data_IF_583296890143
#
_entry.id   IF_583296890143
#
_cell.length_a   1.000
_cell.length_b   1.000
_cell.length_c   1.000
_cell.angle_alpha   90.00
_cell.angle_beta   90.00
_cell.angle_gamma   90.00
#
_symmetry.space_group_name_H-M   'P 1'
#
loop_
_entity.id
_entity.type
_entity.pdbx_description
1 polymer ?
#
# COMPACT_ATOMS: atom_id res chain seq x y z
N UNK A 1 -18.40 -11.52 13.81
CA UNK A 1 -17.02 -11.21 14.15
C UNK A 1 -16.00 -11.76 13.18
N UNK A 2 -15.80 -13.01 12.53
CA UNK A 2 -15.04 -13.48 11.40
C UNK A 2 -14.86 -12.01 10.44
N UNK A 3 -16.18 -11.88 9.68
CA UNK A 3 -15.96 -10.48 8.74
C UNK A 3 -15.16 -9.29 9.19
N UNK A 4 -14.69 -9.29 10.54
CA UNK A 4 -14.41 -8.17 11.17
C UNK A 4 -12.95 -8.29 11.32
N UNK A 5 -12.83 -9.62 11.58
CA UNK A 5 -11.28 -10.33 11.69
C UNK A 5 -10.71 -10.60 10.05
N UNK A 6 -11.26 -10.83 9.00
CA UNK A 6 -11.22 -10.81 8.04
C UNK A 6 -10.39 -9.91 7.14
N UNK A 7 -11.30 -8.89 7.70
CA UNK A 7 -11.23 -7.16 6.79
C UNK A 7 -10.31 -6.54 8.04
N UNK A 8 -9.21 -6.64 9.18
CA UNK A 8 -8.34 -6.17 9.94
C UNK A 8 -7.22 -7.06 9.25
N UNK A 9 -7.06 -8.01 8.71
CA UNK A 9 -6.44 -8.96 8.34
C UNK A 9 -5.42 -8.22 7.06
N UNK A 10 -6.50 -7.71 6.19
CA UNK A 10 -6.37 -7.35 4.68
C UNK A 10 -6.03 -6.08 5.10
N UNK A 11 -6.40 -5.45 6.26
CA UNK A 11 -5.65 -3.68 6.45
C UNK A 11 -4.38 -3.70 6.63
N UNK A 12 -3.86 -4.91 7.34
CA UNK A 12 -2.41 -5.16 7.94
C UNK A 12 -1.70 -5.35 6.83
N UNK A 13 -2.27 -6.05 6.13
CA UNK A 13 -1.49 -7.21 4.80
C UNK A 13 -1.05 -5.61 3.77
N UNK A 14 -2.12 -4.54 3.81
CA UNK A 14 -2.12 -3.55 2.91
C UNK A 14 -0.77 -2.39 3.46
N UNK A 15 -0.95 -2.34 4.86
CA UNK A 15 -0.10 -1.58 5.52
C UNK A 15 1.32 -1.83 5.30
N UNK A 16 1.68 -3.40 5.74
CA UNK A 16 2.64 -4.24 5.22
C UNK A 16 3.33 -3.49 3.98
N UNK A 17 2.96 -3.85 3.13
CA UNK A 17 2.54 -3.63 1.62
C UNK A 17 3.38 -2.19 1.74
N UNK A 18 2.68 -0.77 1.73
CA UNK A 18 3.10 0.19 1.86
C UNK A 18 4.73 0.59 2.61
N UNK A 19 4.62 0.02 4.00
CA UNK A 19 5.86 0.45 4.23
C UNK A 19 7.16 -0.67 3.97
N UNK A 20 6.80 -1.97 3.71
CA UNK A 20 7.79 -2.45 2.52
C UNK A 20 8.28 -1.72 1.38
N UNK A 21 7.09 -1.24 0.42
CA UNK A 21 7.80 -0.60 -0.46
C UNK A 21 8.40 0.46 -0.55
N UNK A 22 7.95 1.49 0.59
CA UNK A 22 8.99 2.38 0.56
C UNK A 22 9.98 2.27 1.47
N UNK A 23 10.38 1.50 2.28
CA UNK A 23 11.57 1.05 2.13
C UNK A 23 12.36 0.60 1.24
N UNK A 24 11.78 -0.35 0.64
CA UNK A 24 12.42 -0.77 -1.01
C UNK A 24 13.03 0.38 -2.02
N UNK A 25 11.97 1.76 -1.85
CA UNK A 25 12.29 2.90 -3.02
C UNK A 25 13.57 3.15 -2.27
N UNK A 26 13.91 3.49 -0.80
CA UNK A 26 14.87 4.11 -0.06
C UNK A 26 16.23 3.25 -0.85
N UNK A 27 16.21 2.05 -0.43
CA UNK A 27 16.88 0.94 -0.79
C UNK A 27 17.53 1.13 -2.01
N UNK A 28 16.49 1.18 -3.18
CA UNK A 28 16.99 1.06 -4.83
C UNK A 28 17.49 2.49 -4.61
N UNK A 29 17.22 3.17 -4.49
CA UNK A 29 17.72 4.89 -4.77
C UNK A 29 19.10 4.65 -4.41
N UNK A 30 19.41 4.70 -2.94
CA UNK A 30 20.45 4.27 -2.33
C UNK A 30 21.89 3.65 -3.14
N UNK A 31 21.36 2.37 -3.97
CA UNK A 31 22.14 1.56 -4.66
C UNK A 31 22.37 2.44 -6.22
N UNK A 32 21.97 3.07 -6.08
CA UNK A 32 21.14 3.43 -7.65
C UNK A 32 21.13 2.32 -8.80
N UNK A 33 19.88 1.51 -7.99
CA UNK A 33 19.82 -0.21 -8.86
C UNK A 33 18.94 0.93 -10.33
N UNK A 34 18.82 0.24 -11.45
CA UNK A 34 18.38 0.78 -12.96
C UNK A 34 18.42 2.25 -12.95
N UNK A 35 19.78 2.55 -12.40
CA UNK A 35 20.06 4.33 -12.81
C UNK A 35 19.28 5.45 -12.34
N UNK A 36 18.36 5.19 -11.42
CA UNK A 36 17.47 5.79 -10.54
C UNK A 36 17.80 6.41 -9.77
N UNK A 37 19.16 6.58 -9.36
CA UNK A 37 19.69 8.32 -8.76
C UNK A 37 20.38 8.97 -9.40
N UNK A 38 20.79 8.31 -10.63
CA UNK A 38 21.31 9.15 -11.77
C UNK A 38 20.84 9.47 -12.89
N UNK A 39 19.38 9.23 -13.61
CA UNK A 39 18.52 9.57 -14.40
C UNK A 39 17.26 9.88 -13.96
N UNK A 40 16.98 11.43 -14.11
CA UNK A 40 15.77 11.51 -13.22
C UNK A 40 14.48 10.80 -14.35
N UNK A 41 14.66 10.30 -15.58
CA UNK A 41 13.57 10.11 -16.28
C UNK A 41 13.23 8.54 -15.50
N UNK A 42 14.39 7.89 -15.53
CA UNK A 42 14.33 6.69 -15.30
C UNK A 42 13.56 6.95 -13.41
N UNK A 43 13.70 7.51 -13.03
CA UNK A 43 13.46 7.50 -11.20
C UNK A 43 12.02 8.20 -11.47
N UNK A 44 11.56 8.93 -12.85
CA UNK A 44 10.25 9.20 -12.58
C UNK A 44 9.26 8.33 -13.24
N UNK A 45 9.93 7.67 -14.09
CA UNK A 45 8.79 5.90 -14.52
C UNK A 45 9.07 5.27 -13.70
N UNK A 46 9.92 4.86 -12.80
CA UNK A 46 9.65 3.79 -11.24
C UNK A 46 8.84 4.46 -10.47
N UNK A 47 8.71 5.75 -10.11
CA UNK A 47 7.80 5.93 -9.04
C UNK A 47 6.85 6.14 -9.58
N UNK A 48 6.79 6.54 -11.04
CA UNK A 48 4.75 6.82 -11.63
C UNK A 48 4.43 4.80 -11.55
N UNK A 49 5.11 4.33 -11.87
CA UNK A 49 4.52 2.62 -11.55
C UNK A 49 4.32 2.03 -10.08
N UNK A 50 4.62 2.75 -9.17
CA UNK A 50 4.76 2.77 -7.83
C UNK A 50 3.47 3.70 -7.17
N UNK A 51 3.23 4.54 -7.70
CA UNK A 51 2.29 5.50 -7.64
C UNK A 51 0.57 4.91 -7.80
N UNK A 52 0.93 4.29 -9.08
CA UNK A 52 -0.13 3.15 -9.66
C UNK A 52 -0.70 2.14 -8.50
N UNK A 53 0.68 1.55 -8.39
CA UNK A 53 0.35 0.40 -7.41
C UNK A 53 -0.22 0.95 -6.08
N UNK A 54 0.25 2.12 -5.62
CA UNK A 54 -0.04 2.51 -4.32
C UNK A 54 -1.70 3.27 -4.33
N UNK A 55 -1.97 3.99 -5.80
CA UNK A 55 -3.49 4.34 -5.77
C UNK A 55 -4.65 2.81 -5.47
N UNK A 56 -4.22 1.58 -6.50
CA UNK A 56 -5.00 0.95 -6.04
C UNK A 56 -4.63 -0.12 -5.01
N UNK A 57 -3.92 0.34 -4.19
CA UNK A 57 -4.10 0.06 -2.49
C UNK A 57 -4.84 0.73 -1.79
N UNK A 58 -5.21 2.24 -2.06
CA UNK A 58 -5.82 2.65 -1.60
C UNK A 58 -7.00 3.33 -1.59
N UNK A 59 -7.84 2.13 -2.79
CA UNK A 59 -9.21 2.10 -3.87
C UNK A 59 -9.21 0.78 -2.87
N UNK A 60 -8.60 -0.14 -2.45
CA UNK A 60 -8.62 -1.28 -1.17
C UNK A 60 -8.93 -1.21 -0.15
N UNK A 61 -8.17 0.05 0.28
CA UNK A 61 -8.37 0.59 1.91
C UNK A 61 -9.76 1.32 2.13
N UNK A 62 -10.08 2.55 1.02
CA UNK A 62 -11.12 2.68 1.00
C UNK A 62 -12.50 1.79 1.15
N UNK A 63 -12.59 1.11 0.52
CA UNK A 63 -13.64 -0.40 0.15
C UNK A 63 -13.34 -1.05 1.85
N UNK A 64 -12.41 -1.28 2.19
CA UNK A 64 -12.04 -1.88 3.79
C UNK A 64 -12.66 -1.26 4.31
N UNK A 65 -12.78 0.25 4.67
CA UNK A 65 -12.98 1.14 5.81
C UNK A 65 -14.73 1.04 5.47
N UNK A 66 -15.43 1.27 4.57
CA UNK A 66 -16.65 1.01 4.39
C UNK A 66 -17.06 -0.28 5.03
N UNK A 67 -16.29 -1.24 4.22
CA UNK A 67 -16.69 -2.90 4.88
C UNK A 67 -16.89 -2.96 6.25
N UNK A 68 -15.85 -2.32 6.81
CA UNK A 68 -15.71 -2.62 8.41
C UNK A 68 -16.68 -1.31 9.39
N UNK A 69 -17.28 -0.68 8.53
CA UNK A 69 -18.06 0.37 9.06
C UNK A 69 -19.17 0.01 9.16
N UNK A 70 -20.17 -0.62 8.04
CA UNK A 70 -20.91 -1.18 7.66
C UNK A 70 -21.19 -2.66 8.80
N UNK A 71 -20.20 -2.91 9.71
CA UNK A 71 -20.54 -4.37 10.24
C UNK A 71 -21.52 -4.14 11.58
N UNK A 72 -22.29 -4.51 11.73
CA UNK A 72 -23.05 -3.74 13.04
C UNK A 72 -22.40 -4.68 14.38
N UNK A 73 -22.45 -3.11 15.25
CA UNK A 73 -21.60 -3.76 16.75
C UNK A 73 -22.98 -4.59 17.23
N UNK A 74 -22.82 -5.66 17.93
CA UNK A 74 -23.80 -6.26 18.68
C UNK A 74 -23.88 -5.17 19.99
N UNK A 75 -25.51 -4.85 20.09
CA UNK A 75 -25.84 -3.91 21.58
C UNK A 75 -25.09 -4.93 22.79
N UNK A 76 -24.62 -4.49 23.71
CA UNK A 76 -24.54 -5.53 24.69
C UNK A 76 -25.90 -5.20 25.47
#
# INVERSE_FOLDING_TARGET
MEKIKNSLKQLFSIRKFFSTSIKQILLDYQKNTNSIKTEDSKLEEYLDTILNQFNEKNKEVGNLKNTILSIPIPTL
#
